data_IF_169019642972
#
_entry.id   IF_169019642972
#
_cell.length_a   1.000
_cell.length_b   1.000
_cell.length_c   1.000
_cell.angle_alpha   90.00
_cell.angle_beta   90.00
_cell.angle_gamma   90.00
#
_symmetry.space_group_name_H-M   'P 1'
#
loop_
_entity.id
_entity.type
_entity.pdbx_description
1 polymer ?
#
# COMPACT_ATOMS: atom_id res chain seq x y z
N UNK A 1 8.32 -13.58 14.51
CA UNK A 1 7.48 -13.63 13.99
C UNK A 1 7.19 -13.72 13.05
N UNK A 2 6.81 -14.41 12.09
CA UNK A 2 6.04 -14.08 10.64
C UNK A 2 4.67 -14.74 10.55
N UNK A 3 4.24 -13.49 9.66
CA UNK A 3 2.43 -13.80 9.49
C UNK A 3 1.89 -13.84 7.64
N UNK A 4 1.89 -14.28 7.08
CA UNK A 4 0.67 -14.64 6.18
C UNK A 4 0.14 -13.95 5.22
N UNK A 5 0.17 -12.36 5.13
CA UNK A 5 -1.02 -11.81 4.83
C UNK A 5 -2.40 -11.99 3.59
N UNK A 6 -1.08 -12.45 2.52
CA UNK A 6 -1.78 -12.83 0.82
C UNK A 6 -1.28 -13.83 0.57
N UNK A 7 -1.93 -14.88 0.18
CA UNK A 7 -0.60 -15.95 -0.63
C UNK A 7 -1.81 -16.79 -1.45
N UNK A 8 -1.98 -16.32 -2.95
CA UNK A 8 -3.04 -16.67 -4.27
C UNK A 8 -3.20 -16.15 -5.58
N UNK A 9 -4.47 -16.62 -6.31
CA UNK A 9 -4.31 -16.06 -7.34
C UNK A 9 -6.06 -15.29 -7.53
N UNK A 10 -5.69 -13.76 -7.65
CA UNK A 10 -7.32 -13.42 -7.27
C UNK A 10 -7.46 -12.68 -8.50
N UNK A 11 -8.66 -12.67 -8.98
CA UNK A 11 -9.52 -11.67 -9.84
C UNK A 11 -8.55 -10.47 -9.87
N UNK A 12 -8.95 -10.04 -11.18
CA UNK A 12 -8.78 -8.53 -11.60
C UNK A 12 -9.51 -7.47 -10.25
N UNK A 13 -10.76 -7.89 -10.15
CA UNK A 13 -11.29 -7.26 -9.07
C UNK A 13 -11.10 -7.21 -7.86
N UNK A 14 -10.72 -8.55 -7.41
CA UNK A 14 -10.09 -9.02 -5.97
C UNK A 14 -9.04 -8.22 -5.71
N UNK A 15 -7.69 -8.87 -6.66
CA UNK A 15 -6.80 -7.64 -6.02
C UNK A 15 -6.90 -6.62 -6.60
N UNK A 16 -7.18 -5.34 -7.18
CA UNK A 16 -7.58 -4.06 -7.20
C UNK A 16 -8.19 -3.86 -5.70
N UNK A 17 -8.78 -4.66 -5.24
CA UNK A 17 -9.62 -4.02 -3.97
C UNK A 17 -8.43 -4.80 -2.88
N UNK A 18 -8.38 -5.73 -2.31
CA UNK A 18 -6.89 -5.75 -1.58
C UNK A 18 -6.05 -4.81 -1.64
N UNK A 19 -5.65 -4.51 -2.71
CA UNK A 19 -4.48 -3.70 -3.09
C UNK A 19 -4.81 -2.20 -2.39
N UNK A 20 -6.15 -1.73 -3.10
CA UNK A 20 -6.56 -0.58 -2.77
C UNK A 20 -6.87 -0.72 -0.83
N UNK A 21 -7.40 -1.45 -0.20
CA UNK A 21 -7.65 -1.35 0.80
C UNK A 21 -6.15 -1.32 1.98
N UNK A 22 -5.34 -2.25 1.21
CA UNK A 22 -3.32 -1.92 2.08
C UNK A 22 -3.27 -0.68 2.03
N UNK A 23 -3.32 -0.42 0.31
CA UNK A 23 -2.36 1.01 0.56
C UNK A 23 -2.79 2.08 1.15
N UNK A 24 -4.19 2.43 1.16
CA UNK A 24 -5.11 3.26 2.58
C UNK A 24 -4.98 2.91 3.51
N UNK A 25 -5.04 1.79 3.91
CA UNK A 25 -4.00 1.61 5.89
C UNK A 25 -2.89 2.15 6.29
N UNK A 26 -1.53 2.46 5.05
CA UNK A 26 -0.40 2.77 4.71
C UNK A 26 -0.57 4.44 4.69
N UNK A 27 -1.18 4.64 4.10
CA UNK A 27 -1.44 6.28 3.85
C UNK A 27 -1.93 6.74 4.82
N UNK A 28 -2.96 6.35 5.77
CA UNK A 28 -3.86 6.54 7.14
C UNK A 28 -2.83 6.76 7.90
N UNK A 29 -1.99 5.73 8.18
CA UNK A 29 -0.64 5.38 9.07
C UNK A 29 0.42 6.81 8.99
N UNK A 30 0.57 7.43 7.60
CA UNK A 30 1.25 8.28 7.49
C UNK A 30 0.68 9.72 7.69
N UNK A 31 -0.26 10.02 7.48
CA UNK A 31 -1.51 11.01 7.57
C UNK A 31 -1.86 11.08 9.21
N UNK A 32 -2.02 10.35 9.94
CA UNK A 32 -2.58 10.32 11.64
C UNK A 32 -0.55 10.79 12.18
N UNK A 33 0.16 10.67 11.60
CA UNK A 33 1.28 10.70 11.95
C UNK A 33 2.17 12.24 11.80
N UNK A 34 1.60 12.64 10.54
CA UNK A 34 1.59 14.21 10.00
C UNK A 34 0.55 15.39 10.79
N UNK A 35 -1.04 14.58 11.37
CA UNK A 35 -1.49 15.43 12.19
C UNK A 35 -0.72 15.95 13.34
N UNK A 36 -0.19 15.10 14.15
CA UNK A 36 0.58 14.67 15.41
C UNK A 36 1.93 15.81 15.37
N UNK A 37 2.71 15.72 14.17
CA UNK A 37 3.97 16.17 13.93
C UNK A 37 4.05 17.91 14.03
N UNK A 38 4.67 18.26 15.26
CA UNK A 38 5.32 19.72 14.88
C UNK A 38 6.27 20.24 13.68
N UNK A 39 7.57 19.35 13.27
CA UNK A 39 8.09 19.43 12.65
C UNK A 39 8.06 19.06 11.43
N UNK A 40 8.59 20.15 10.58
CA UNK A 40 8.32 20.60 9.20
C UNK A 40 8.86 19.78 8.45
N UNK A 41 9.83 19.23 8.88
CA UNK A 41 11.07 18.00 8.00
C UNK A 41 10.22 16.53 7.95
N UNK A 42 9.84 16.43 9.10
CA UNK A 42 8.98 14.99 9.00
C UNK A 42 7.65 15.50 8.95
N UNK A 43 7.15 15.90 8.59
CA UNK A 43 5.92 16.82 7.92
C UNK A 43 6.11 16.32 6.25
N UNK A 44 7.24 16.91 5.22
CA UNK A 44 7.66 16.90 4.12
C UNK A 44 8.16 15.57 3.90
N UNK A 45 8.85 14.88 4.72
CA UNK A 45 9.36 13.34 4.21
C UNK A 45 8.27 12.54 4.12
N UNK A 46 7.21 12.86 5.22
CA UNK A 46 5.76 11.53 5.61
C UNK A 46 4.99 11.70 4.01
N UNK A 47 4.78 13.47 3.54
CA UNK A 47 4.05 13.58 2.80
C UNK A 47 4.53 12.81 0.89
N UNK A 48 5.99 13.58 1.06
CA UNK A 48 7.12 12.25 0.04
C UNK A 48 6.56 10.77 0.16
N UNK A 49 6.48 10.51 1.36
CA UNK A 49 6.28 8.58 1.09
C UNK A 49 4.83 8.62 0.90
N UNK A 50 3.61 9.46 1.28
CA UNK A 50 2.52 9.26 0.54
C UNK A 50 2.19 9.19 -0.89
N UNK A 51 2.99 10.52 -1.41
CA UNK A 51 2.96 10.70 -2.77
C UNK A 51 3.67 9.57 -3.74
N UNK A 52 4.78 8.86 -3.31
CA UNK A 52 5.83 7.90 -3.51
C UNK A 52 4.81 6.56 -3.54
N UNK A 53 3.77 6.34 -2.36
CA UNK A 53 3.10 5.10 -2.29
C UNK A 53 1.57 5.51 -3.67
N UNK A 54 1.47 6.29 -4.07
CA UNK A 54 0.43 7.10 -4.72
C UNK A 54 0.55 6.37 -6.07
N UNK A 55 2.00 6.99 -6.11
CA UNK A 55 2.38 6.71 -8.03
C UNK A 55 2.71 4.71 -7.75
N UNK A 56 3.59 4.44 -6.87
CA UNK A 56 3.45 2.59 -6.75
C UNK A 56 1.96 2.29 -7.07
N UNK A 57 1.05 2.76 -6.44
CA UNK A 57 -0.63 2.49 -6.66
C UNK A 57 -0.98 2.67 -7.59
N UNK A 58 -0.79 3.31 -8.57
CA UNK A 58 -1.12 4.19 -9.68
C UNK A 58 -0.91 2.89 -10.47
N UNK A 59 1.08 2.86 -10.65
CA UNK A 59 1.40 2.08 -11.84
C UNK A 59 1.41 0.47 -11.57
N UNK A 60 0.59 0.01 -9.84
CA UNK A 60 0.43 -1.44 -9.80
C UNK A 60 -1.14 -1.81 -10.27
N UNK A 61 -2.05 -0.45 -10.52
CA UNK A 61 -3.26 -0.60 -11.15
C UNK A 61 -2.96 -0.66 -12.42
N UNK A 62 -2.66 0.06 -13.38
CA UNK A 62 -2.19 -0.36 -14.74
C UNK A 62 -2.09 -1.77 -15.27
N UNK A 63 -1.01 -2.31 -14.12
CA UNK A 63 -0.41 -3.73 -14.44
C UNK A 63 -1.88 -4.45 -14.34
N UNK A 64 -2.65 -4.82 -13.39
CA UNK A 64 -3.75 -5.33 -12.82
C UNK A 64 -4.42 -5.66 -13.94
N UNK A 65 -4.88 -4.14 -14.44
CA UNK A 65 -6.08 -4.04 -14.94
C UNK A 65 -5.76 -4.56 -16.51
N UNK A 66 -4.74 -4.90 -16.50
CA UNK A 66 -4.29 -5.77 -18.11
C UNK A 66 -4.55 -6.79 -18.00
N UNK A 67 -4.71 -7.64 -16.45
CA UNK A 67 -4.60 -8.99 -16.45
C UNK A 67 -6.07 -9.37 -15.85
N UNK A 68 -6.22 -10.51 -16.19
CA UNK A 68 -7.78 -11.70 -15.60
C UNK A 68 -7.46 -12.02 -14.68
N UNK A 69 -6.33 -12.45 -14.25
CA UNK A 69 -6.00 -12.59 -12.85
C UNK A 69 -4.52 -12.14 -12.46
N UNK A 70 -4.08 -11.73 -11.12
CA UNK A 70 -3.19 -11.69 -10.44
C UNK A 70 -2.71 -12.41 -9.22
N UNK A 71 -1.46 -13.12 -9.22
CA UNK A 71 -1.10 -13.70 -8.21
C UNK A 71 -0.56 -12.31 -7.13
N UNK A 72 -0.86 -12.83 -6.01
CA UNK A 72 -1.06 -11.88 -4.84
C UNK A 72 0.07 -12.66 -3.75
N UNK A 73 1.18 -11.99 -3.53
CA UNK A 73 1.97 -12.37 -1.76
C UNK A 73 2.43 -11.50 -1.38
N UNK A 74 2.14 -11.59 0.20
CA UNK A 74 2.63 -10.76 1.39
C UNK A 74 2.84 -11.14 2.29
N UNK A 75 3.92 -11.35 2.78
CA UNK A 75 4.28 -12.01 4.37
C UNK A 75 5.17 -10.22 5.00
N UNK A 76 4.91 -10.50 6.42
CA UNK A 76 5.45 -9.83 7.38
C UNK A 76 6.41 -10.17 8.31
N UNK A 77 7.04 -10.37 8.30
CA UNK A 77 8.10 -10.62 9.29
C UNK A 77 8.46 -9.36 10.53
N UNK A 78 8.44 -9.88 12.02
CA UNK A 78 8.18 -9.22 12.83
C UNK A 78 9.43 -9.73 13.94
N UNK A 79 10.73 -8.95 13.84
CA UNK A 79 12.04 -9.41 15.01
C UNK A 79 12.13 -8.06 16.04
#
# INVERSE_FOLDING_TARGET
MNIQLLKGNFTQSEALDILTQLVHVKIKFHESKIEKSDNEEDIKMRENRIKKLLQDFYEAKQLIITQKQCDLNAEIEIG
#
